data_IF_604225779899
#
_entry.id   IF_604225779899
#
_cell.length_a   1.000
_cell.length_b   1.000
_cell.length_c   1.000
_cell.angle_alpha   90.00
_cell.angle_beta   90.00
_cell.angle_gamma   90.00
#
_symmetry.space_group_name_H-M   'P 1'
#
loop_
_entity.id
_entity.type
_entity.pdbx_description
1 polymer ?
#
# COMPACT_ATOMS: atom_id res chain seq x y z
N UNK A 1 33.17 7.89 10.17
CA UNK A 1 32.79 9.00 9.34
C UNK A 1 31.86 8.37 7.93
N UNK A 2 30.87 8.66 7.72
CA UNK A 2 29.84 8.27 6.86
C UNK A 2 30.70 8.35 5.15
N UNK A 3 30.25 7.80 4.13
CA UNK A 3 31.06 7.90 2.86
C UNK A 3 30.03 8.94 2.41
N UNK A 4 31.17 10.31 1.87
CA UNK A 4 30.49 11.47 1.44
C UNK A 4 29.30 11.23 0.02
N UNK A 5 29.40 10.20 -0.45
CA UNK A 5 28.76 9.41 -1.57
C UNK A 5 27.08 9.03 -1.05
N UNK A 6 27.17 8.76 -0.56
CA UNK A 6 26.03 7.82 0.25
C UNK A 6 25.48 8.98 1.13
N UNK A 7 25.64 9.88 1.45
CA UNK A 7 25.43 10.92 2.11
C UNK A 7 24.41 11.87 1.30
N UNK A 8 25.03 12.28 0.47
CA UNK A 8 24.94 13.27 -1.03
C UNK A 8 22.91 12.33 -1.48
N UNK A 9 23.32 10.76 -1.46
CA UNK A 9 22.18 10.39 -2.28
C UNK A 9 21.24 10.43 -1.03
N UNK A 10 21.16 9.96 0.24
CA UNK A 10 20.33 10.31 1.26
C UNK A 10 20.01 11.41 0.98
N UNK A 11 20.74 12.42 1.49
CA UNK A 11 20.22 13.85 1.73
C UNK A 11 18.51 14.24 0.59
N UNK A 12 19.00 13.62 -1.10
CA UNK A 12 18.75 13.97 -2.37
C UNK A 12 17.15 12.84 -1.80
N UNK A 13 17.23 11.98 -1.24
CA UNK A 13 16.07 10.90 -1.22
C UNK A 13 14.96 12.01 -0.15
N UNK A 14 16.08 12.04 1.05
CA UNK A 14 15.01 13.33 1.68
C UNK A 14 13.94 14.20 1.09
N UNK A 15 15.25 15.54 0.33
CA UNK A 15 14.80 16.56 -0.19
C UNK A 15 13.53 16.49 -0.96
N UNK A 16 13.93 14.95 -1.92
CA UNK A 16 12.19 14.84 -3.33
C UNK A 16 11.10 14.85 -1.91
N UNK A 17 11.43 13.83 -1.37
CA UNK A 17 9.76 13.12 -0.27
C UNK A 17 9.50 14.28 0.41
N UNK A 18 10.50 15.21 0.96
CA UNK A 18 10.28 16.69 1.69
C UNK A 18 9.54 17.74 0.75
N UNK A 19 9.99 17.77 -0.63
CA UNK A 19 9.36 18.69 -1.67
C UNK A 19 8.07 18.40 -1.73
N UNK A 20 7.76 17.27 -2.57
CA UNK A 20 6.59 16.53 -2.63
C UNK A 20 5.70 16.98 -1.15
N UNK A 21 5.98 16.02 -0.27
CA UNK A 21 4.82 16.73 0.57
C UNK A 21 4.74 18.36 1.52
N UNK A 22 5.31 18.71 1.00
CA UNK A 22 5.58 20.53 0.89
C UNK A 22 4.50 20.85 0.52
N UNK A 23 4.55 20.28 -0.67
CA UNK A 23 3.56 20.88 -1.69
C UNK A 23 1.67 20.09 -1.92
N UNK A 24 2.28 18.63 -1.39
CA UNK A 24 0.74 17.51 -1.60
C UNK A 24 0.40 16.97 -0.56
N UNK A 25 1.14 17.29 0.41
CA UNK A 25 0.46 16.66 1.93
C UNK A 25 1.48 16.86 3.25
N UNK A 26 1.28 18.57 3.81
CA UNK A 26 1.48 19.02 4.40
C UNK A 26 1.80 18.70 5.66
N UNK A 27 0.26 18.07 6.44
CA UNK A 27 -0.02 17.50 7.46
C UNK A 27 0.39 16.35 7.18
N UNK A 28 1.06 15.39 6.78
CA UNK A 28 1.76 14.37 6.90
C UNK A 28 3.57 14.69 6.97
N UNK A 29 4.06 15.80 6.26
CA UNK A 29 4.94 16.13 6.60
C UNK A 29 5.21 16.71 8.13
N UNK A 30 4.18 17.33 8.96
CA UNK A 30 4.13 18.24 9.93
C UNK A 30 4.76 16.73 11.45
N UNK A 31 3.87 15.64 10.75
CA UNK A 31 4.46 14.40 11.76
C UNK A 31 5.89 13.87 11.38
N UNK A 32 6.25 14.40 10.41
CA UNK A 32 8.29 14.34 10.21
C UNK A 32 8.97 14.59 11.58
N UNK A 33 10.03 13.31 11.83
CA UNK A 33 10.27 13.99 13.29
C UNK A 33 12.02 14.72 12.86
N UNK A 34 13.05 15.14 13.37
CA UNK A 34 13.96 15.74 13.10
C UNK A 34 14.93 14.10 13.17
N UNK A 35 16.14 14.52 12.60
CA UNK A 35 17.09 12.69 12.86
C UNK A 35 17.75 13.21 13.60
N UNK A 36 17.99 11.86 13.85
CA UNK A 36 18.75 11.37 15.53
C UNK A 36 20.30 11.61 15.73
N UNK A 37 20.62 12.05 16.80
CA UNK A 37 22.10 12.11 16.90
C UNK A 37 22.69 10.56 16.50
N UNK A 38 24.07 10.71 16.53
CA UNK A 38 24.91 9.46 16.65
C UNK A 38 25.00 8.74 17.86
N UNK A 39 24.98 10.04 19.10
CA UNK A 39 24.88 8.73 20.64
C UNK A 39 23.50 7.99 20.50
N UNK A 40 22.38 8.56 19.75
CA UNK A 40 21.12 7.44 19.89
C UNK A 40 21.02 6.50 18.61
N UNK A 41 21.91 7.02 17.89
CA UNK A 41 21.96 5.59 16.99
C UNK A 41 22.76 4.27 17.74
N UNK A 42 23.59 4.90 18.33
CA UNK A 42 24.42 4.12 18.99
C UNK A 42 23.87 3.45 20.51
N UNK A 43 23.07 4.42 21.31
CA UNK A 43 22.28 3.38 22.07
C UNK A 43 20.96 2.65 21.68
N UNK A 44 20.36 3.09 20.28
CA UNK A 44 19.25 1.88 19.76
C UNK A 44 20.24 0.92 19.32
N UNK A 45 20.85 0.32 18.81
CA UNK A 45 22.09 -0.28 18.45
C UNK A 45 22.36 -1.13 19.65
N UNK A 46 22.93 -0.33 20.74
CA UNK A 46 23.16 -1.09 22.29
C UNK A 46 21.99 -1.97 22.68
N UNK A 47 20.39 -1.13 22.87
CA UNK A 47 19.19 -1.44 23.55
C UNK A 47 18.95 -2.92 22.47
N UNK A 48 18.91 -3.16 21.17
CA UNK A 48 18.71 -4.39 20.24
C UNK A 48 19.32 -5.29 20.26
N UNK A 49 20.80 -4.90 20.60
CA UNK A 49 21.91 -5.47 20.34
C UNK A 49 22.06 -5.68 18.83
N UNK A 50 22.04 -5.11 17.77
CA UNK A 50 22.37 -4.80 16.45
C UNK A 50 23.04 -3.86 15.72
N UNK A 51 23.57 -4.30 14.81
CA UNK A 51 24.23 -2.68 14.05
C UNK A 51 23.43 -2.40 12.44
N UNK A 52 23.06 -1.03 12.97
CA UNK A 52 22.22 -0.45 11.63
C UNK A 52 22.98 -0.58 10.48
N UNK A 53 22.81 -1.12 9.26
CA UNK A 53 23.71 -0.76 7.71
C UNK A 53 23.70 0.56 7.82
N UNK A 54 24.40 1.08 7.08
CA UNK A 54 25.03 2.11 7.00
C UNK A 54 24.28 3.17 6.07
N UNK A 55 23.65 2.52 4.93
CA UNK A 55 22.41 3.17 4.15
C UNK A 55 21.07 3.53 5.49
N UNK A 56 21.21 3.00 6.27
CA UNK A 56 20.08 3.32 6.79
C UNK A 56 20.27 4.39 8.33
N UNK A 57 21.46 3.65 8.89
CA UNK A 57 21.85 4.85 9.91
C UNK A 57 21.74 6.18 9.60
N UNK A 58 21.54 6.65 8.03
CA UNK A 58 22.20 7.99 7.36
C UNK A 58 20.60 8.67 7.52
N UNK A 59 19.88 7.37 6.64
CA UNK A 59 18.41 7.90 6.55
C UNK A 59 17.99 8.28 7.97
N UNK A 60 17.89 7.94 9.20
CA UNK A 60 17.68 7.86 10.56
C UNK A 60 18.53 9.24 10.89
N UNK A 61 19.69 9.45 10.82
CA UNK A 61 20.42 10.93 10.93
C UNK A 61 19.74 12.00 9.99
N UNK A 62 18.87 12.03 8.77
CA UNK A 62 17.94 13.08 8.58
C UNK A 62 16.98 13.15 9.06
N UNK A 63 16.35 11.70 9.28
CA UNK A 63 14.62 11.47 9.81
C UNK A 63 14.56 10.53 10.59
N UNK A 64 14.09 10.87 11.81
CA UNK A 64 13.86 9.51 12.88
C UNK A 64 11.99 9.38 12.66
N UNK A 65 12.15 9.28 11.35
CA UNK A 65 10.87 8.51 10.94
C UNK A 65 9.37 9.08 11.50
N UNK A 66 8.38 8.89 11.51
CA UNK A 66 6.83 10.07 11.87
C UNK A 66 6.51 10.19 12.75
N UNK A 67 5.84 10.77 13.86
CA UNK A 67 5.16 10.90 14.70
C UNK A 67 3.98 9.65 15.09
N UNK A 68 4.59 8.32 15.40
CA UNK A 68 3.49 7.11 15.64
C UNK A 68 2.68 7.23 16.44
N UNK A 69 1.15 7.92 16.51
CA UNK A 69 0.64 7.70 17.39
C UNK A 69 -0.22 6.43 17.45
N UNK A 70 0.22 5.23 17.99
CA UNK A 70 -0.94 4.29 18.28
C UNK A 70 -1.08 4.03 19.72
N UNK A 71 -2.17 5.18 19.83
CA UNK A 71 -2.80 5.65 20.94
C UNK A 71 -4.33 5.06 20.75
N UNK A 72 -5.20 4.57 22.12
CA UNK A 72 -6.23 4.56 22.40
C UNK A 72 -7.55 5.50 21.95
N UNK A 73 -6.82 6.84 21.84
CA UNK A 73 -8.04 7.89 20.83
C UNK A 73 -7.80 7.79 19.40
N UNK A 74 -7.14 7.09 18.76
CA UNK A 74 -7.16 7.08 17.22
C UNK A 74 -8.38 6.67 16.90
N UNK A 75 -8.92 7.16 15.93
CA UNK A 75 -10.51 6.16 15.73
C UNK A 75 -10.22 5.10 15.25
N UNK A 76 -11.71 4.23 15.14
CA UNK A 76 -11.52 2.50 14.40
C UNK A 76 -10.59 2.44 13.33
N UNK A 77 -10.34 3.35 12.36
CA UNK A 77 -10.04 4.22 10.98
C UNK A 77 -8.22 4.12 11.29
N UNK A 78 -7.59 4.34 12.10
CA UNK A 78 -5.97 4.66 12.55
C UNK A 78 -6.10 6.43 12.17
N UNK A 79 -4.80 6.87 11.53
CA UNK A 79 -4.11 7.92 11.17
C UNK A 79 -3.72 7.66 9.66
N UNK A 80 -4.35 8.94 8.90
CA UNK A 80 -4.44 8.80 7.46
C UNK A 80 -3.23 9.36 6.49
N UNK A 81 -2.34 9.83 7.87
CA UNK A 81 -0.60 10.74 7.70
C UNK A 81 -0.12 9.67 7.29
N UNK A 82 0.19 8.23 7.12
CA UNK A 82 1.47 7.40 6.80
C UNK A 82 2.40 7.74 5.66
N UNK A 83 3.27 7.93 5.90
CA UNK A 83 4.48 8.97 4.60
C UNK A 83 4.43 7.56 3.28
N UNK A 84 4.04 6.51 3.99
CA UNK A 84 4.46 5.21 2.80
C UNK A 84 3.20 5.08 1.87
N UNK A 85 1.53 5.55 3.01
CA UNK A 85 0.52 5.43 2.39
C UNK A 85 0.26 4.03 2.38
N UNK A 86 -1.01 3.65 2.03
CA UNK A 86 -1.58 2.58 1.85
C UNK A 86 -3.49 2.60 0.76
N UNK A 87 -4.18 1.75 1.48
CA UNK A 87 -4.89 1.22 0.56
C UNK A 87 -6.13 0.66 1.56
N UNK A 88 -8.06 0.67 1.02
CA UNK A 88 -8.59 0.49 1.68
C UNK A 88 -10.01 -0.61 0.85
N UNK A 89 -10.12 -1.60 1.81
CA UNK A 89 -10.84 -2.19 1.25
C UNK A 89 -12.09 -2.92 2.14
N UNK A 90 -13.54 -2.82 1.92
CA UNK A 90 -14.47 -3.27 3.08
C UNK A 90 -13.79 -2.81 4.31
N UNK A 91 -13.56 -3.28 5.99
CA UNK A 91 -13.06 -3.41 6.83
C UNK A 91 -11.40 -3.36 6.94
N UNK A 92 -10.87 -3.90 5.92
CA UNK A 92 -9.03 -3.68 5.89
C UNK A 92 -9.06 -1.94 5.44
N UNK A 93 -8.18 -1.75 6.72
CA UNK A 93 -7.76 -0.05 5.86
C UNK A 93 -6.07 -0.38 6.54
N UNK A 94 -5.20 -0.16 5.46
CA UNK A 94 -3.75 0.05 5.85
C UNK A 94 -2.96 1.41 5.48
N UNK A 95 -2.26 2.10 6.17
CA UNK A 95 -1.92 3.01 6.05
C UNK A 95 -0.09 2.77 6.64
N UNK A 96 0.78 3.56 6.28
CA UNK A 96 2.18 2.78 6.64
C UNK A 96 2.63 3.80 7.37
N UNK A 97 3.56 3.96 8.34
CA UNK A 97 4.40 5.11 8.96
C UNK A 97 5.61 4.63 9.04
N UNK A 98 6.68 5.40 8.70
CA UNK A 98 8.10 5.17 9.16
C UNK A 98 8.33 5.13 10.55
N UNK A 99 8.66 4.35 11.27
CA UNK A 99 8.53 4.48 12.57
C UNK A 99 9.97 5.16 13.10
N UNK A 100 9.89 5.61 14.36
CA UNK A 100 10.80 6.81 14.38
C UNK A 100 11.65 5.35 15.82
N UNK A 101 12.91 5.76 15.84
CA UNK A 101 13.72 4.29 16.98
C UNK A 101 13.08 4.14 18.11
N UNK A 102 12.42 5.13 18.98
CA UNK A 102 11.70 4.30 19.90
C UNK A 102 10.98 4.02 20.09
N UNK A 103 9.97 3.68 18.76
CA UNK A 103 8.79 2.91 18.39
C UNK A 103 9.26 1.28 17.58
N UNK A 104 10.78 1.73 16.95
CA UNK A 104 11.26 0.57 16.58
C UNK A 104 11.42 -0.71 17.09
N UNK A 105 12.13 0.38 18.33
CA UNK A 105 12.81 -0.93 19.71
C UNK A 105 11.02 -1.54 20.30
N UNK A 106 10.29 -0.74 20.25
CA UNK A 106 9.38 -1.18 21.14
C UNK A 106 8.50 -1.91 20.95
N UNK A 107 8.31 -1.74 19.29
CA UNK A 107 7.57 -3.00 17.79
C UNK A 107 8.58 -4.13 18.19
N UNK A 108 9.87 -3.97 17.97
CA UNK A 108 10.92 -4.84 17.45
C UNK A 108 11.05 -6.12 18.82
N UNK A 109 11.11 -5.21 20.30
CA UNK A 109 10.87 -6.08 21.17
C UNK A 109 9.50 -6.83 21.50
N UNK A 110 8.73 -6.52 21.02
CA UNK A 110 7.20 -7.42 21.11
C UNK A 110 7.45 -8.22 19.89
N UNK A 111 7.80 -7.83 18.59
CA UNK A 111 7.32 -9.07 17.70
C UNK A 111 8.21 -10.09 17.65
N UNK A 112 9.80 -9.81 18.26
CA UNK A 112 10.78 -10.98 18.45
C UNK A 112 10.37 -12.01 19.58
N UNK A 113 9.61 -11.42 20.78
CA UNK A 113 9.16 -12.33 21.68
C UNK A 113 8.45 -13.97 21.13
N UNK A 114 8.06 -13.57 19.83
CA UNK A 114 6.85 -14.82 19.14
C UNK A 114 8.36 -15.91 18.82
N UNK A 115 7.77 -17.07 18.91
CA UNK A 115 8.43 -18.21 18.37
C UNK A 115 9.12 -18.36 17.74
N UNK A 116 8.34 -17.73 16.45
CA UNK A 116 8.52 -17.63 14.70
C UNK A 116 9.97 -16.77 14.48
N UNK A 117 10.82 -16.13 15.75
CA UNK A 117 11.51 -15.54 16.05
C UNK A 117 12.75 -16.15 16.35
N UNK A 118 13.79 -16.33 16.21
CA UNK A 118 15.18 -17.14 17.05
C UNK A 118 15.58 -15.56 17.76
N UNK A 119 16.11 -15.91 18.89
CA UNK A 119 17.05 -14.85 19.80
C UNK A 119 18.26 -14.33 19.35
N UNK A 120 18.94 -15.16 18.19
CA UNK A 120 19.69 -14.15 17.36
C UNK A 120 19.29 -13.83 15.92
N UNK A 121 18.26 -13.17 15.88
CA UNK A 121 17.66 -12.85 14.53
C UNK A 121 17.92 -11.29 14.84
N UNK A 122 18.76 -10.63 13.76
CA UNK A 122 18.93 -9.02 13.68
C UNK A 122 18.10 -8.46 12.96
N UNK A 123 16.69 -8.64 12.75
CA UNK A 123 15.40 -7.94 12.27
C UNK A 123 15.40 -7.00 13.28
N UNK A 124 14.58 -5.97 12.19
CA UNK A 124 14.21 -4.60 13.78
C UNK A 124 13.11 -4.28 12.40
N UNK A 125 12.26 -3.70 13.14
CA UNK A 125 10.44 -3.30 12.39
C UNK A 125 10.83 -1.94 12.51
N UNK A 126 10.78 -1.35 11.46
CA UNK A 126 11.50 0.14 10.67
C UNK A 126 10.30 0.96 9.98
N UNK A 127 8.89 0.08 9.64
CA UNK A 127 7.73 1.05 9.20
C UNK A 127 6.63 -0.31 9.67
N UNK A 128 5.71 0.35 10.11
CA UNK A 128 4.40 -0.83 10.38
C UNK A 128 3.08 0.16 9.82
N UNK A 129 2.03 -0.55 9.97
CA UNK A 129 0.39 0.39 9.83
C UNK A 129 0.19 0.85 11.11
N UNK A 130 -0.21 1.74 11.23
CA UNK A 130 -1.05 2.42 12.39
C UNK A 130 -2.79 1.81 12.83
N UNK A 131 -3.36 0.90 11.56
CA UNK A 131 -4.64 0.59 11.77
C UNK A 131 -4.74 -0.52 12.00
N UNK A 132 -5.71 -1.77 12.61
CA UNK A 132 -6.26 -2.47 13.17
C UNK A 132 -5.49 -3.90 12.29
N UNK A 133 -5.39 -3.55 10.82
CA UNK A 133 -4.47 -4.68 10.10
C UNK A 133 -3.10 -4.77 10.27
N UNK A 134 -2.39 -5.15 11.22
CA UNK A 134 -0.88 -4.76 11.26
C UNK A 134 -0.58 -5.17 10.54
N UNK A 135 0.49 -4.54 9.35
CA UNK A 135 0.90 -4.91 8.84
C UNK A 135 2.88 -4.13 9.32
N UNK A 136 3.50 -5.27 8.81
CA UNK A 136 5.10 -4.71 9.21
C UNK A 136 6.24 -4.97 8.26
N UNK A 137 7.45 -4.34 8.75
CA UNK A 137 8.26 -3.84 7.39
C UNK A 137 9.66 -4.57 8.11
N UNK A 138 10.07 -5.32 7.90
CA UNK A 138 10.96 -5.72 8.75
C UNK A 138 13.00 -5.38 8.29
N UNK A 139 13.64 -4.49 8.76
CA UNK A 139 14.97 -4.59 8.08
C UNK A 139 16.15 -5.67 8.89
N UNK A 140 16.87 -6.49 7.79
CA UNK A 140 17.76 -7.41 7.98
C UNK A 140 18.83 -6.58 8.75
N UNK A 141 19.41 -6.39 10.12
CA UNK A 141 20.42 -5.31 10.17
C UNK A 141 21.99 -5.98 10.06
N UNK A 142 21.94 -7.74 9.52
CA UNK A 142 23.03 -7.95 8.91
C UNK A 142 23.48 -8.01 7.57
N UNK A 143 22.24 -8.11 6.35
CA UNK A 143 22.17 -8.13 5.30
C UNK A 143 21.86 -6.78 4.57
N UNK A 144 21.30 -6.33 5.66
CA UNK A 144 20.84 -4.64 5.12
C UNK A 144 19.09 -4.81 3.84
N UNK A 145 18.12 -6.17 3.86
CA UNK A 145 17.26 -6.62 3.01
C UNK A 145 16.14 -5.87 4.12
N UNK A 146 14.95 -5.12 3.50
CA UNK A 146 13.96 -5.00 3.99
C UNK A 146 12.84 -6.01 3.34
N UNK A 147 11.91 -6.63 4.84
CA UNK A 147 11.26 -7.30 4.25
C UNK A 147 9.54 -7.06 4.66
N UNK A 148 8.58 -7.76 4.13
CA UNK A 148 7.05 -7.00 4.16
C UNK A 148 6.75 -8.39 5.51
N UNK A 149 5.98 -8.34 6.18
CA UNK A 149 5.49 -9.39 6.68
C UNK A 149 4.10 -9.84 6.25
N UNK A 150 3.80 -11.10 5.87
CA UNK A 150 2.92 -12.45 5.42
C UNK A 150 2.05 -12.80 6.62
N UNK A 151 0.58 -13.14 5.78
CA UNK A 151 -0.27 -13.81 6.81
C UNK A 151 0.50 -14.73 7.69
N UNK A 152 1.41 -15.47 7.31
CA UNK A 152 2.45 -16.65 7.90
C UNK A 152 3.30 -16.28 8.97
N UNK A 153 3.47 -14.87 8.94
CA UNK A 153 4.75 -14.39 9.91
C UNK A 153 4.68 -14.24 11.52
N UNK A 154 2.98 -14.67 12.40
CA UNK A 154 2.69 -15.17 13.43
C UNK A 154 2.87 -16.80 13.29
N UNK A 155 2.74 -17.56 12.11
CA UNK A 155 2.79 -19.23 12.38
C UNK A 155 4.63 -19.37 12.00
N UNK A 156 4.97 -19.10 11.22
CA UNK A 156 6.90 -19.41 11.13
C UNK A 156 7.28 -18.47 10.37
N UNK A 157 6.81 -16.94 10.44
CA UNK A 157 7.98 -15.67 10.05
C UNK A 157 7.99 -15.71 8.90
N UNK A 158 6.62 -15.98 8.47
CA UNK A 158 7.21 -15.69 6.88
C UNK A 158 6.77 -14.32 6.39
N UNK A 159 7.86 -13.71 5.51
CA UNK A 159 8.19 -12.43 5.41
C UNK A 159 8.59 -12.51 3.46
N UNK A 160 8.37 -11.55 2.64
CA UNK A 160 8.35 -11.27 1.23
C UNK A 160 9.68 -9.78 1.40
N UNK A 161 10.38 -9.89 0.22
CA UNK A 161 11.47 -9.21 0.34
C UNK A 161 11.05 -7.84 -0.24
N UNK A 162 10.95 -6.83 -0.23
CA UNK A 162 10.63 -5.36 -0.41
C UNK A 162 11.31 -4.68 -1.75
N UNK A 163 12.70 -5.61 -1.86
CA UNK A 163 13.36 -4.86 -3.26
C UNK A 163 13.39 -6.23 -3.59
N UNK A 164 13.56 -6.31 -5.52
CA UNK A 164 14.16 -7.62 -6.24
C UNK A 164 15.64 -7.38 -5.79
N UNK A 165 16.37 -8.97 -5.80
CA UNK A 165 17.45 -8.83 -5.30
C UNK A 165 18.45 -8.75 -6.67
N UNK A 166 18.41 -8.74 -7.74
CA UNK A 166 18.81 -7.69 -8.93
C UNK A 166 19.11 -6.39 -8.84
N UNK A 167 18.12 -5.75 -8.29
CA UNK A 167 18.21 -4.38 -7.97
C UNK A 167 19.08 -3.89 -6.85
N UNK A 168 19.45 -4.69 -6.08
CA UNK A 168 19.84 -4.78 -4.58
C UNK A 168 21.67 -4.35 -5.25
N UNK A 169 22.26 -3.49 -5.46
CA UNK A 169 24.06 -2.82 -5.35
C UNK A 169 24.46 -3.19 -4.27
N UNK A 170 25.53 -3.84 -3.91
CA UNK A 170 26.68 -3.78 -2.70
C UNK A 170 26.63 -2.29 -2.83
N UNK A 171 26.53 -2.00 -1.59
CA UNK A 171 26.86 -0.39 -1.64
C UNK A 171 28.92 -0.09 -1.70
N UNK A 172 29.01 0.03 -2.77
CA UNK A 172 30.37 0.55 -3.50
C UNK A 172 31.51 -0.66 -2.97
N UNK A 173 32.37 -1.08 -4.15
CA UNK A 173 33.34 -1.92 -3.75
C UNK A 173 34.65 -1.38 -3.00
N UNK A 174 33.91 -1.01 -1.79
CA UNK A 174 34.67 -0.84 -0.59
C UNK A 174 34.64 -1.68 0.49
N UNK A 175 35.45 -3.18 0.35
CA UNK A 175 35.97 -4.12 0.92
C UNK A 175 35.18 -4.64 1.80
N UNK A 176 34.56 -5.97 1.69
CA UNK A 176 34.06 -7.01 2.34
C UNK A 176 33.27 -7.25 3.83
N UNK A 177 31.93 -6.31 3.53
CA UNK A 177 30.82 -6.68 3.71
C UNK A 177 29.43 -6.18 3.21
N UNK A 178 29.02 -7.30 2.10
CA UNK A 178 27.97 -6.24 1.30
C UNK A 178 26.93 -6.22 1.90
N UNK A 179 26.64 -5.06 2.31
CA UNK A 179 25.53 -4.69 3.12
C UNK A 179 24.68 -3.67 2.20
N UNK A 180 23.64 -4.68 2.04
CA UNK A 180 22.45 -3.44 0.76
C UNK A 180 21.96 -2.77 1.78
N UNK A 181 21.26 -1.32 0.26
CA UNK A 181 20.81 -0.60 0.81
C UNK A 181 18.85 -0.48 0.58
N UNK A 182 18.28 -1.60 0.54
CA UNK A 182 17.15 -1.87 0.05
C UNK A 182 16.03 -1.15 1.34
N UNK A 183 16.72 -0.48 2.24
CA UNK A 183 14.97 0.48 2.59
C UNK A 183 15.67 1.60 1.69
N UNK A 184 17.05 2.12 1.74
CA UNK A 184 16.88 3.63 0.63
C UNK A 184 16.48 3.47 -0.73
N UNK A 185 16.48 2.15 -1.21
CA UNK A 185 16.30 2.02 -2.55
C UNK A 185 14.53 2.03 -2.83
N UNK A 186 13.72 1.10 -1.78
CA UNK A 186 12.44 1.53 -1.18
C UNK A 186 11.65 2.98 -0.80
N UNK A 187 12.61 3.82 -0.66
CA UNK A 187 12.29 4.95 0.21
C UNK A 187 12.26 5.94 -1.40
N UNK A 188 13.19 5.35 -2.32
CA UNK A 188 14.00 6.32 -3.58
C UNK A 188 12.42 6.04 -4.21
N UNK A 189 12.34 4.81 -4.39
CA UNK A 189 11.58 4.40 -5.24
C UNK A 189 10.07 4.57 -4.89
N UNK A 190 9.13 4.99 -3.98
CA UNK A 190 8.00 5.50 -3.53
C UNK A 190 8.66 7.12 -3.79
N UNK A 191 9.41 7.92 -3.72
CA UNK A 191 9.81 9.28 -3.87
C UNK A 191 9.48 9.47 -5.62
N UNK A 192 10.13 8.63 -6.27
CA UNK A 192 9.81 8.56 -7.24
C UNK A 192 8.65 8.13 -8.10
N UNK A 193 7.78 7.23 -7.61
CA UNK A 193 6.17 6.92 -7.76
C UNK A 193 5.39 8.38 -7.16
N UNK A 194 5.46 8.87 -5.83
CA UNK A 194 4.91 10.11 -5.78
C UNK A 194 4.88 11.79 -7.14
N UNK A 195 6.68 11.45 -7.55
CA UNK A 195 6.82 13.02 -8.25
C UNK A 195 6.07 12.73 -9.38
N UNK A 196 6.15 11.10 -9.89
CA UNK A 196 6.11 10.94 -11.17
C UNK A 196 4.35 10.88 -11.32
N UNK A 197 3.95 10.61 -10.11
CA UNK A 197 2.27 10.66 -10.42
C UNK A 197 1.48 9.37 -10.49
N UNK A 198 2.58 8.16 -10.24
CA UNK A 198 2.39 7.16 -10.44
C UNK A 198 1.56 6.70 -9.33
N UNK A 199 1.47 7.19 -7.94
CA UNK A 199 0.91 7.38 -7.07
C UNK A 199 0.41 9.05 -6.39
N UNK A 200 -1.03 9.19 -6.08
CA UNK A 200 -1.16 10.03 -5.44
C UNK A 200 -1.94 10.26 -4.66
N UNK A 201 -1.68 11.48 -3.55
CA UNK A 201 -2.91 11.89 -2.86
C UNK A 201 -4.47 11.69 -2.99
N UNK A 202 -5.15 10.82 -2.40
CA UNK A 202 -6.68 10.38 -2.43
C UNK A 202 -7.18 11.31 -1.54
N UNK A 203 -8.46 11.81 -1.65
CA UNK A 203 -9.20 12.36 -1.14
C UNK A 203 -10.51 11.77 -0.34
N UNK A 204 -10.87 10.94 0.41
CA UNK A 204 -12.60 10.70 0.51
C UNK A 204 -12.99 11.15 2.00
N UNK A 205 -14.55 11.44 2.02
CA UNK A 205 -14.62 11.98 3.11
C UNK A 205 -13.82 12.73 4.27
N UNK A 206 -13.41 14.18 3.43
CA UNK A 206 -12.50 14.78 3.86
C UNK A 206 -11.30 14.74 4.41
N UNK A 207 -10.88 13.03 4.48
CA UNK A 207 -9.21 12.18 4.71
C UNK A 207 -8.41 12.47 3.59
N UNK A 208 -7.91 12.61 3.45
CA UNK A 208 -6.67 12.54 3.03
C UNK A 208 -5.40 11.35 3.21
N UNK A 209 -4.91 11.08 1.98
CA UNK A 209 -4.04 10.03 1.99
C UNK A 209 -3.77 9.41 0.62
N UNK A 210 -2.54 8.96 1.06
CA UNK A 210 -1.28 8.29 -0.41
C UNK A 210 -1.82 7.18 -0.69
N UNK A 211 -2.48 7.30 -1.96
CA UNK A 211 -3.56 5.96 -2.20
C UNK A 211 -2.31 5.65 -3.14
N UNK A 212 -2.08 4.09 -2.32
CA UNK A 212 -0.58 2.67 -3.49
C UNK A 212 -1.51 2.75 -4.80
N UNK A 213 -2.72 3.17 -5.33
CA UNK A 213 -3.16 2.49 -6.45
C UNK A 213 -2.73 2.93 -7.61
N UNK A 214 -2.02 2.17 -8.63
CA UNK A 214 -1.52 3.07 -9.84
C UNK A 214 -2.43 3.84 -10.36
N UNK A 215 -2.02 5.45 -10.65
CA UNK A 215 -3.51 6.16 -11.87
C UNK A 215 -2.62 5.90 -12.74
N UNK A 216 -1.77 6.10 -13.25
CA UNK A 216 -0.86 5.91 -14.75
C UNK A 216 -0.46 4.34 -15.36
N UNK A 217 -0.39 4.41 -17.06
CA UNK A 217 -0.05 3.02 -17.33
C UNK A 217 1.41 3.04 -17.15
N UNK A 218 1.46 1.84 -17.12
CA UNK A 218 1.08 0.73 -17.90
C UNK A 218 0.19 0.12 -16.45
N UNK A 219 0.40 0.36 -15.47
CA UNK A 219 0.02 0.06 -14.06
C UNK A 219 -1.55 0.19 -13.77
N UNK A 220 -2.04 1.21 -14.17
CA UNK A 220 -3.81 1.34 -14.19
C UNK A 220 -3.88 1.17 -15.68
N UNK A 221 -4.80 0.04 -16.23
CA UNK A 221 -5.45 0.04 -17.49
C UNK A 221 -7.07 1.41 -17.59
N UNK A 222 -7.32 1.69 -18.41
CA UNK A 222 -8.23 2.61 -18.65
C UNK A 222 -9.17 2.04 -20.47
N UNK A 223 -10.44 2.18 -20.14
CA UNK A 223 -11.31 1.47 -21.06
C UNK A 223 -12.46 2.40 -20.94
N UNK A 224 -12.92 3.01 -22.64
CA UNK A 224 -13.54 4.15 -22.36
C UNK A 224 -14.79 3.26 -23.49
N UNK A 225 -16.19 3.16 -23.11
CA UNK A 225 -17.21 2.07 -24.02
C UNK A 225 -18.50 3.18 -23.71
N UNK A 226 -18.94 3.89 -24.65
CA UNK A 226 -20.29 4.91 -24.92
C UNK A 226 -20.12 6.00 -24.18
N UNK A 227 -18.83 6.63 -23.69
CA UNK A 227 -19.01 7.68 -23.29
C UNK A 227 -18.36 7.33 -21.58
N UNK A 228 -18.34 6.17 -21.34
CA UNK A 228 -18.41 5.89 -19.88
C UNK A 228 -16.81 5.29 -19.29
N UNK A 229 -16.34 5.98 -18.97
CA UNK A 229 -14.75 5.74 -18.82
C UNK A 229 -14.63 5.17 -17.54
N UNK A 230 -13.73 4.13 -17.47
CA UNK A 230 -13.50 3.09 -16.39
C UNK A 230 -11.88 2.90 -16.19
N UNK A 231 -11.34 3.16 -15.06
CA UNK A 231 -9.99 3.29 -15.04
C UNK A 231 -9.62 1.88 -13.59
N UNK A 232 -8.82 1.14 -13.92
CA UNK A 232 -8.49 -0.19 -13.13
C UNK A 232 -7.27 -0.40 -12.61
N UNK A 233 -6.90 -0.68 -11.48
CA UNK A 233 -5.48 -0.77 -10.82
C UNK A 233 -5.27 -1.10 -9.72
N UNK A 234 -4.43 -2.05 -9.48
CA UNK A 234 -4.31 -3.18 -8.53
C UNK A 234 -3.39 -2.77 -7.60
N UNK A 235 -2.77 -3.95 -6.55
CA UNK A 235 -2.29 -3.16 -5.18
C UNK A 235 -1.92 -5.06 -4.87
N UNK A 236 -0.71 -5.41 -4.38
CA UNK A 236 -0.24 -6.43 -3.82
C UNK A 236 -0.83 -6.27 -2.26
N UNK A 237 -1.10 -7.97 -1.83
CA UNK A 237 -1.46 -7.54 0.01
C UNK A 237 -0.76 -8.39 0.66
N UNK A 238 0.57 -8.47 0.77
CA UNK A 238 1.57 -8.91 1.65
C UNK A 238 0.91 -9.84 2.98
N UNK A 239 0.50 -8.75 3.56
CA UNK A 239 0.29 -9.08 4.88
C UNK A 239 -1.60 -10.15 5.06
N UNK A 240 -2.15 -10.19 3.85
CA UNK A 240 -3.21 -11.15 3.21
C UNK A 240 -2.60 -12.17 2.64
N UNK A 241 -1.53 -12.30 2.77
CA UNK A 241 -0.60 -13.91 1.65
C UNK A 241 -0.57 -14.80 2.28
N UNK A 242 -0.88 -15.63 2.23
CA UNK A 242 -0.42 -17.50 2.41
C UNK A 242 0.57 -17.77 1.27
N UNK A 243 1.57 -18.31 2.09
CA UNK A 243 2.51 -18.67 1.48
C UNK A 243 2.68 -20.17 1.74
N UNK A 244 1.98 -20.89 2.43
CA UNK A 244 2.34 -22.44 2.65
C UNK A 244 2.53 -22.83 1.11
N UNK A 245 3.31 -24.05 1.36
CA UNK A 245 3.52 -24.87 0.17
C UNK A 245 2.50 -25.85 -0.47
N UNK A 246 1.48 -25.54 0.32
CA UNK A 246 0.08 -26.76 -0.10
C UNK A 246 -1.01 -25.99 -0.09
N UNK A 247 -1.17 -24.72 -0.24
CA UNK A 247 -2.17 -23.61 -0.15
C UNK A 247 -1.64 -22.17 0.08
N UNK A 248 -1.27 -21.84 -0.98
CA UNK A 248 -0.90 -20.56 -1.40
C UNK A 248 -1.66 -19.63 -1.99
N UNK A 249 -2.17 -18.39 -1.40
CA UNK A 249 -3.41 -17.77 -1.15
C UNK A 249 -2.36 -16.48 -1.58
N UNK A 250 -2.24 -15.71 -3.06
CA UNK A 250 -2.15 -14.36 -2.78
C UNK A 250 -2.87 -13.54 -2.97
N UNK A 251 -3.02 -12.65 -2.02
CA UNK A 251 -4.08 -11.78 -2.11
C UNK A 251 -4.05 -10.40 -2.86
N UNK A 252 -4.65 -9.65 -3.89
CA UNK A 252 -4.58 -8.24 -4.10
C UNK A 252 -5.55 -7.63 -3.85
N UNK A 253 -5.78 -6.40 -3.85
CA UNK A 253 -6.61 -5.61 -3.62
C UNK A 253 -6.62 -4.23 -5.45
N UNK A 254 -7.97 -4.07 -5.60
CA UNK A 254 -8.20 -3.97 -6.94
C UNK A 254 -8.59 -2.03 -6.98
N UNK A 255 -8.66 -1.21 -7.39
CA UNK A 255 -8.94 -0.19 -8.11
C UNK A 255 -10.13 0.08 -8.47
N UNK A 256 -11.51 0.09 -8.84
CA UNK A 256 -12.19 0.73 -9.78
C UNK A 256 -12.88 2.32 -9.88
N UNK A 257 -12.42 3.05 -10.60
CA UNK A 257 -12.51 4.38 -11.35
C UNK A 257 -13.36 4.60 -12.28
N UNK A 258 -14.61 5.33 -11.67
CA UNK A 258 -15.80 5.45 -13.24
C UNK A 258 -16.04 6.82 -13.75
N UNK A 259 -15.88 7.00 -14.46
CA UNK A 259 -16.18 8.69 -14.72
C UNK A 259 -17.20 8.65 -16.09
N UNK A 260 -18.11 9.83 -15.87
CA UNK A 260 -19.02 9.85 -17.56
C UNK A 260 -18.23 11.06 -18.28
N UNK A 261 -18.04 10.96 -19.50
CA UNK A 261 -17.05 12.30 -20.32
C UNK A 261 -18.25 12.77 -20.25
N UNK A 262 -17.73 14.42 -20.99
CA UNK A 262 -18.74 15.30 -21.09
C UNK A 262 -19.84 15.01 -21.92
N UNK A 263 -19.18 14.48 -22.86
CA UNK A 263 -20.41 13.91 -23.76
C UNK A 263 -21.74 13.62 -23.66
N UNK A 264 -21.57 13.13 -22.36
CA UNK A 264 -22.44 12.07 -22.06
C UNK A 264 -22.26 10.45 -22.39
N UNK A 265 -23.62 9.64 -22.05
CA UNK A 265 -23.15 8.61 -22.79
C UNK A 265 -24.24 8.10 -23.75
N UNK A 266 -24.09 7.08 -24.86
CA UNK A 266 -24.91 6.46 -25.61
C UNK A 266 -25.19 4.78 -25.16
N UNK A 267 -26.80 5.22 -25.35
CA UNK A 267 -27.21 3.90 -25.06
C UNK A 267 -28.34 3.41 -26.09
N UNK A 268 -27.75 2.15 -27.08
CA UNK A 268 -29.18 1.64 -27.64
C UNK A 268 -29.22 2.92 -28.99
N UNK A 269 -27.51 3.38 -29.44
CA UNK A 269 -27.97 4.44 -30.25
C UNK A 269 -28.29 5.79 -29.89
N UNK A 270 -28.81 5.74 -29.01
CA UNK A 270 -29.46 7.40 -28.09
C UNK A 270 -28.52 7.94 -27.14
N UNK A 271 -28.28 9.49 -27.19
CA UNK A 271 -27.45 10.19 -25.99
C UNK A 271 -28.34 10.14 -24.79
N UNK A 272 -27.91 9.72 -23.73
CA UNK A 272 -28.58 10.30 -22.36
C UNK A 272 -27.00 11.17 -21.99
N UNK A 273 -27.39 12.40 -21.14
CA UNK A 273 -26.92 13.32 -20.08
C UNK A 273 -25.98 12.53 -18.13
N UNK A 274 -26.61 11.06 -18.55
CA UNK A 274 -26.69 10.52 -17.12
C UNK A 274 -26.65 8.99 -17.36
N UNK A 275 -25.85 7.97 -16.83
CA UNK A 275 -26.35 6.62 -16.39
C UNK A 275 -26.02 6.14 -15.27
N UNK A 276 -26.73 5.10 -14.93
CA UNK A 276 -26.48 4.18 -13.67
C UNK A 276 -25.99 2.77 -13.55
N UNK A 277 -24.98 2.70 -12.97
CA UNK A 277 -24.64 1.18 -13.21
C UNK A 277 -25.84 0.24 -12.53
N UNK A 278 -26.03 -0.96 -13.17
CA UNK A 278 -26.88 -1.62 -12.94
C UNK A 278 -25.94 -3.27 -12.31
N UNK A 279 -25.42 -3.62 -13.48
CA UNK A 279 -24.43 -4.90 -13.01
C UNK A 279 -23.02 -4.82 -13.77
N UNK A 280 -21.97 -5.95 -12.59
CA UNK A 280 -20.96 -6.24 -12.96
C UNK A 280 -21.37 -7.48 -13.53
N UNK A 281 -19.67 -7.73 -14.54
CA UNK A 281 -19.51 -9.11 -15.01
C UNK A 281 -17.92 -9.49 -14.73
N UNK A 282 -17.51 -10.21 -13.90
CA UNK A 282 -16.50 -10.35 -14.17
C UNK A 282 -15.58 -11.85 -14.43
N UNK A 283 -14.84 -11.83 -15.20
CA UNK A 283 -13.94 -13.09 -15.17
C UNK A 283 -12.18 -12.59 -14.48
N UNK A 284 -12.08 -13.80 -13.48
CA UNK A 284 -10.73 -13.92 -12.77
C UNK A 284 -10.32 -14.85 -13.40
N UNK A 285 -8.76 -14.49 -13.82
CA UNK A 285 -7.99 -15.94 -14.37
C UNK A 285 -6.52 -15.88 -13.31
N UNK A 286 -6.17 -16.97 -12.72
CA UNK A 286 -5.00 -16.94 -12.09
C UNK A 286 -4.06 -17.86 -13.03
N UNK A 287 -2.78 -17.41 -13.37
CA UNK A 287 -1.86 -17.67 -14.25
C UNK A 287 -2.45 -18.03 -16.15
N UNK A 288 -3.22 -17.94 -16.18
CA UNK A 288 -4.45 -17.68 -17.53
C UNK A 288 -5.15 -18.45 -18.06
N UNK A 289 -5.53 -19.06 -16.13
CA UNK A 289 -6.73 -20.10 -16.15
C UNK A 289 -7.35 -19.46 -15.43
N UNK A 290 -8.92 -19.42 -15.95
CA UNK A 290 -10.04 -18.76 -15.17
C UNK A 290 -10.72 -19.79 -14.05
N UNK A 291 -10.28 -18.98 -13.08
CA UNK A 291 -11.05 -19.34 -11.77
C UNK A 291 -12.15 -19.15 -10.94
N UNK A 292 -12.64 -17.83 -11.75
CA UNK A 292 -13.55 -17.18 -11.38
C UNK A 292 -14.90 -16.58 -12.60
N UNK A 293 -16.22 -16.64 -12.15
CA UNK A 293 -17.19 -16.31 -12.92
C UNK A 293 -17.94 -15.47 -12.27
N UNK A 294 -18.10 -14.05 -12.26
CA UNK A 294 -18.81 -13.34 -11.15
C UNK A 294 -19.68 -12.84 -11.83
N UNK A 295 -21.05 -13.00 -12.40
CA UNK A 295 -21.83 -12.17 -12.89
C UNK A 295 -23.07 -11.54 -11.79
N UNK A 296 -23.25 -10.06 -11.16
CA UNK A 296 -24.32 -9.54 -10.33
C UNK A 296 -24.39 -8.20 -10.76
N UNK A 297 -25.70 -7.96 -9.89
CA UNK A 297 -26.38 -6.17 -9.46
C UNK A 297 -24.88 -5.92 -8.54
N UNK A 298 -24.90 -4.39 -9.09
CA UNK A 298 -24.11 -3.15 -8.28
C UNK A 298 -22.49 -3.82 -8.26
N UNK A 299 -22.03 -2.90 -7.31
CA UNK A 299 -20.09 -2.52 -7.17
C UNK A 299 -20.55 -2.51 -5.72
N UNK A 300 -20.33 -3.35 -4.82
CA UNK A 300 -19.41 -3.50 -3.20
C UNK A 300 -21.50 -3.13 -2.92
N UNK A 301 -21.98 -3.51 -3.60
CA UNK A 301 -24.02 -3.03 -2.90
C UNK A 301 -24.49 -1.88 -3.45
N UNK A 302 -23.68 -1.14 -3.98
CA UNK A 302 -23.89 0.29 -4.43
C UNK A 302 -24.23 0.08 -6.30
N UNK A 303 -25.55 1.18 -6.11
CA UNK A 303 -25.10 1.77 -8.07
C UNK A 303 -24.79 2.81 -8.58
N UNK A 304 -23.95 3.23 -8.38
CA UNK A 304 -23.52 4.72 -8.74
C UNK A 304 -24.39 4.99 -10.11
N UNK A 305 -24.93 6.26 -10.09
CA UNK A 305 -25.14 7.43 -11.18
C UNK A 305 -23.56 8.08 -11.35
N UNK A 306 -23.81 8.24 -12.73
CA UNK A 306 -22.43 8.67 -13.09
C UNK A 306 -23.31 9.64 -14.01
N UNK A 307 -22.75 11.33 -13.82
CA UNK A 307 -23.12 12.23 -14.14
C UNK A 307 -21.40 13.61 -15.07
N UNK A 308 -21.84 13.62 -16.28
CA UNK A 308 -20.54 14.47 -16.64
C UNK A 308 -20.14 15.57 -15.97
N UNK A 309 -18.55 15.77 -15.73
CA UNK A 309 -18.05 16.79 -14.94
C UNK A 309 -18.41 16.30 -13.32
N UNK A 310 -19.61 15.51 -12.89
CA UNK A 310 -18.86 15.04 -11.48
C UNK A 310 -17.92 14.38 -11.22
N UNK A 311 -17.66 14.16 -9.72
CA UNK A 311 -16.54 13.52 -8.96
C UNK A 311 -16.45 12.06 -9.33
N UNK A 312 -15.54 11.35 -9.94
CA UNK A 312 -15.30 10.25 -10.14
C UNK A 312 -15.52 9.36 -8.93
N UNK A 313 -16.71 8.30 -9.52
CA UNK A 313 -17.47 7.05 -8.47
C UNK A 313 -15.96 6.30 -8.18
N UNK A 314 -15.32 6.03 -7.28
CA UNK A 314 -14.14 4.88 -6.59
C UNK A 314 -14.68 3.98 -5.80
N UNK A 315 -14.50 2.42 -5.99
CA UNK A 315 -14.38 1.70 -5.54
C UNK A 315 -13.62 0.77 -5.08
N UNK A 316 -13.27 0.11 -4.06
CA UNK A 316 -12.17 -1.08 -4.22
C UNK A 316 -12.09 -2.17 -3.21
N UNK A 317 -12.20 -3.34 -3.52
CA UNK A 317 -12.44 -4.73 -3.31
C UNK A 317 -10.88 -5.38 -3.43
N UNK A 318 -11.09 -6.56 -3.01
CA UNK A 318 -10.07 -7.49 -3.01
C UNK A 318 -10.46 -9.30 -4.09
N UNK A 319 -9.28 -9.66 -4.46
CA UNK A 319 -9.37 -10.70 -4.97
C UNK A 319 -8.23 -11.71 -4.50
N UNK A 320 -8.54 -12.76 -3.47
CA UNK A 320 -7.52 -13.54 -3.32
C UNK A 320 -7.41 -14.67 -4.77
N UNK A 321 -5.98 -14.84 -5.45
CA UNK A 321 -5.48 -16.10 -6.18
C UNK A 321 -4.77 -17.01 -5.88
N UNK A 322 -4.48 -18.34 -6.20
CA UNK A 322 -3.59 -19.49 -5.83
C UNK A 322 -2.20 -19.06 -6.49
N UNK A 323 -2.36 -18.17 -7.07
CA UNK A 323 -0.85 -17.74 -8.10
C UNK A 323 -0.47 -16.64 -8.05
N UNK A 324 1.12 -15.77 -7.76
CA UNK A 324 1.31 -14.77 -7.67
C UNK A 324 0.90 -14.03 -9.11
N UNK A 325 0.92 -14.51 -9.70
CA UNK A 325 0.19 -13.32 -11.05
C UNK A 325 -1.20 -13.88 -11.78
N UNK A 326 -2.20 -12.68 -12.08
CA UNK A 326 -3.28 -13.29 -13.01
C UNK A 326 -3.77 -12.16 -13.36
N UNK A 327 -5.05 -12.04 -13.83
CA UNK A 327 -5.73 -10.76 -14.15
C UNK A 327 -6.99 -10.91 -13.97
N UNK A 328 -8.01 -9.76 -13.82
CA UNK A 328 -9.67 -9.51 -13.72
C UNK A 328 -9.92 -9.24 -14.56
N UNK A 329 -10.91 -9.49 -15.64
CA UNK A 329 -11.39 -8.64 -16.88
C UNK A 329 -13.07 -8.93 -16.57
N UNK A 330 -13.30 -7.89 -18.01
CA UNK A 330 -15.09 -7.81 -17.05
C UNK A 330 -15.91 -6.45 -18.18
N UNK A 331 -17.40 -6.55 -17.70
CA UNK A 331 -17.95 -5.19 -18.37
C UNK A 331 -18.65 -4.80 -16.81
N UNK A 332 -19.25 -3.86 -17.35
CA UNK A 332 -20.21 -2.99 -16.92
C UNK A 332 -21.93 -2.81 -17.23
N UNK A 333 -22.81 -3.17 -16.87
CA UNK A 333 -24.00 -2.74 -17.60
C UNK A 333 -24.72 -1.60 -16.74
N UNK A 334 -24.57 -0.32 -17.24
CA UNK A 334 -25.34 0.84 -17.20
C UNK A 334 -26.67 1.08 -17.99
N UNK A 335 -27.16 1.27 -17.06
CA UNK A 335 -28.91 1.73 -17.71
C UNK A 335 -28.97 3.28 -17.75
N UNK A 336 -29.91 4.35 -18.56
CA UNK A 336 -30.08 5.45 -18.87
C UNK A 336 -30.37 6.34 -17.45
N UNK A 337 -30.42 7.34 -17.59
CA UNK A 337 -30.63 7.78 -16.20
C UNK A 337 -30.18 7.27 -14.89
N UNK A 338 -31.65 7.61 -13.92
CA UNK A 338 -31.33 6.75 -12.81
C UNK A 338 -32.75 6.19 -13.03
N UNK A 339 -32.58 4.51 -12.55
CA UNK A 339 -33.08 3.42 -12.36
C UNK A 339 -34.83 3.91 -11.14
N UNK A 340 -35.79 3.77 -11.94
CA UNK A 340 -36.80 4.31 -11.11
C UNK A 340 -36.79 3.89 -9.42
N UNK A 341 -36.71 2.72 -9.44
CA UNK A 341 -36.24 1.72 -8.13
C UNK A 341 -35.34 1.68 -7.66
N UNK A 342 -35.16 1.93 -6.62
CA UNK A 342 -33.70 1.46 -5.45
C UNK A 342 -33.50 0.16 -5.62
N UNK A 343 -33.12 -0.82 -6.35
CA UNK A 343 -33.44 -1.93 -5.87
C UNK A 343 -32.48 -1.67 -4.18
N UNK A 344 -33.45 -2.87 -3.48
CA UNK A 344 -33.41 -3.07 -2.01
C UNK A 344 -32.08 -2.58 -1.64
N UNK A 345 -31.28 -1.99 -1.06
CA UNK A 345 -29.75 -2.55 -0.89
C UNK A 345 -30.48 -3.46 0.49
N UNK A 346 -30.15 -4.45 -0.04
CA UNK A 346 -30.26 -5.73 1.14
C UNK A 346 -28.78 -5.33 1.95
N UNK A 347 -29.12 -4.79 3.07
CA UNK A 347 -28.08 -4.89 4.21
C UNK A 347 -27.81 -6.03 4.58
N UNK A 348 -26.87 -6.24 3.52
CA UNK A 348 -25.75 -7.48 4.48
C UNK A 348 -25.48 -7.49 5.74
N UNK A 349 -26.13 -7.97 6.40
CA UNK A 349 -25.83 -8.46 7.88
C UNK A 349 -24.24 -9.54 7.65
N UNK A 350 -23.31 -8.97 8.15
CA UNK A 350 -22.18 -9.55 8.29
C UNK A 350 -22.69 -11.12 8.90
N UNK A 351 -22.39 -12.22 7.85
CA UNK A 351 -22.71 -13.56 8.72
C UNK A 351 -20.94 -13.42 9.22
N UNK A 352 -20.77 -14.13 10.62
CA UNK A 352 -19.74 -13.85 11.48
C UNK A 352 -18.80 -15.06 10.35
N UNK A 353 -17.65 -15.16 9.60
CA UNK A 353 -16.91 -16.32 9.16
C UNK A 353 -16.01 -16.26 10.42
N UNK A 354 -16.31 -17.42 11.79
CA UNK A 354 -15.92 -17.53 12.89
C UNK A 354 -14.50 -18.86 12.51
N UNK A 355 -13.66 -18.81 12.60
CA UNK A 355 -11.99 -19.34 12.80
C UNK A 355 -11.90 -20.73 11.98
#
# INVERSE_FOLDING_TARGET
MYPWLLVIRVKRCWGRLNNWLDINFPEAKATLRTGVSEADIQEFERILKVKLPLPTRILYRFCDGQEFTSGPLVSAQGSSLGLIGGYSFYDHLINVYLLPLNEVISNTKVILRHPSFSSRSKYIVVAASSTHVKKFFFLNCTTGQLHVGTENLPINGGMLPCVPNALINSVLDFNDDQQQDAMLLWLEEHGRRLENGVIKLHEEGGIRSISLFPEEPPLCSTAVTNGVKVRASTVFIPESTDLQIDNQRYAFSYSIRMSLLPEGCVIHGVPFSSCQLHRRHWIIHANDHKVSDVNAEAVIGKFPLLLPGAKEFVYESCAPLPTSSGSIEGSFTFVPGRMPYRPLQLARRSIPLQA
#
